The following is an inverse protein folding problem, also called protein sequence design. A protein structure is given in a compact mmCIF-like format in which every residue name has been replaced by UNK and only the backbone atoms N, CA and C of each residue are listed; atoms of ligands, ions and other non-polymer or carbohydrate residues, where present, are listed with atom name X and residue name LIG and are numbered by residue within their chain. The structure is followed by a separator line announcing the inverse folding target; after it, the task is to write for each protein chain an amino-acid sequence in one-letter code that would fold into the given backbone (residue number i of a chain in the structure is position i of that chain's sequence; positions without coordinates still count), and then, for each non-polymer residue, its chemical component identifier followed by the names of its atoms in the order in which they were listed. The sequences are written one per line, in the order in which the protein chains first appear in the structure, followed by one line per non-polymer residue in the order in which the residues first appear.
data_IF_127656554043
#
_entry.id   IF_127656554043
#
_cell.length_a   1.000
_cell.length_b   1.000
_cell.length_c   1.000
_cell.angle_alpha   90.00
_cell.angle_beta   90.00
_cell.angle_gamma   90.00
#
_symmetry.space_group_name_H-M   'P 1'
#
loop_
_entity.id
_entity.type
_entity.pdbx_description
1 polymer ?
#
# COMPACT_ATOMS: atom_id res chain seq x y z
N UNK A 1 14.27 5.70 -15.10
CA UNK A 1 14.32 4.63 -13.92
C UNK A 1 13.81 3.80 -13.77
N UNK A 2 14.11 2.47 -13.65
CA UNK A 2 13.12 1.31 -14.05
C UNK A 2 12.40 1.07 -12.89
N UNK A 3 10.87 0.92 -12.53
CA UNK A 3 10.50 0.17 -10.90
C UNK A 3 9.78 -0.85 -11.40
N UNK A 4 10.17 -1.67 -10.99
CA UNK A 4 9.45 -3.19 -10.57
C UNK A 4 8.69 -3.04 -9.75
N UNK A 5 7.32 -4.03 -9.46
CA UNK A 5 6.41 -5.09 -9.05
C UNK A 5 6.81 -6.29 -8.30
N UNK A 6 7.50 -6.73 -7.67
CA UNK A 6 7.29 -8.20 -7.12
C UNK A 6 6.82 -8.40 -6.74
N UNK A 7 6.13 -9.87 -6.56
CA UNK A 7 5.63 -10.75 -5.42
C UNK A 7 6.46 -10.55 -3.93
N UNK A 8 5.53 -10.51 -3.04
CA UNK A 8 6.25 -10.58 -1.84
C UNK A 8 6.59 -11.92 -1.31
N UNK A 9 7.92 -12.17 -0.05
CA UNK A 9 8.08 -13.14 -0.52
C UNK A 9 8.27 -13.32 1.34
N UNK A 10 8.08 -14.62 1.90
CA UNK A 10 8.80 -15.03 2.52
C UNK A 10 9.62 -13.97 3.79
N UNK A 11 10.51 -13.64 3.38
CA UNK A 11 11.92 -12.89 3.55
C UNK A 11 11.64 -11.39 3.25
N UNK A 12 10.80 -10.89 2.54
CA UNK A 12 10.73 -9.80 2.51
C UNK A 12 9.84 -9.04 3.83
N UNK A 13 8.91 -10.30 4.46
CA UNK A 13 8.89 -9.62 6.22
C UNK A 13 9.41 -8.83 6.92
N UNK A 14 10.60 -8.62 7.33
CA UNK A 14 11.36 -7.70 7.88
C UNK A 14 11.45 -6.41 7.20
N UNK A 15 11.12 -6.25 6.04
CA UNK A 15 11.36 -4.80 5.15
C UNK A 15 9.84 -3.86 5.63
N UNK A 16 8.81 -5.26 5.27
CA UNK A 16 7.87 -4.65 5.40
C UNK A 16 7.02 -4.38 7.30
N UNK A 17 8.26 -4.58 7.87
CA UNK A 17 8.03 -4.71 9.60
C UNK A 17 8.83 -3.04 9.75
N UNK A 18 9.37 -3.17 9.04
CA UNK A 18 10.73 -1.79 9.31
C UNK A 18 9.09 -0.55 8.84
N UNK A 19 8.83 -0.66 7.40
CA UNK A 19 8.18 0.18 7.37
C UNK A 19 7.06 0.39 7.82
N UNK A 20 6.50 -0.21 8.15
CA UNK A 20 5.08 -0.57 9.09
C UNK A 20 5.21 0.63 10.74
N UNK A 21 6.45 -0.05 11.41
CA UNK A 21 6.71 0.79 12.42
C UNK A 21 7.49 2.17 12.59
N UNK A 22 7.63 2.41 10.83
CA UNK A 22 8.63 4.09 10.88
C UNK A 22 7.49 4.42 11.52
N UNK A 23 7.92 5.78 12.30
CA UNK A 23 7.42 7.03 12.71
C UNK A 23 5.97 7.66 12.14
N UNK A 24 6.78 7.94 10.67
CA UNK A 24 5.84 8.91 10.30
C UNK A 24 5.01 8.23 9.24
N UNK A 25 5.41 6.52 9.28
CA UNK A 25 4.33 5.78 8.37
C UNK A 25 2.82 5.37 9.49
N UNK A 26 3.52 5.92 10.95
CA UNK A 26 2.68 5.16 11.87
C UNK A 26 1.70 6.35 12.48
N UNK A 27 1.89 7.11 11.99
CA UNK A 27 1.39 8.73 12.53
C UNK A 27 0.17 8.76 11.08
N UNK A 28 0.87 8.23 9.81
CA UNK A 28 -0.15 8.42 8.67
C UNK A 28 -1.33 7.38 8.13
N UNK A 29 -1.08 6.55 9.46
CA UNK A 29 -1.89 4.80 9.14
C UNK A 29 -3.12 5.16 9.86
N UNK A 30 -4.26 4.29 9.44
CA UNK A 30 -5.79 4.71 10.49
C UNK A 30 -5.15 4.35 12.00
N UNK A 31 -4.65 3.19 12.30
CA UNK A 31 -4.02 2.78 13.41
C UNK A 31 -2.50 2.90 13.36
N UNK A 32 -2.02 4.02 14.85
CA UNK A 32 -1.30 4.45 15.14
C UNK A 32 -0.23 3.70 15.92
N UNK A 33 -0.61 2.41 16.45
CA UNK A 33 -0.42 2.14 17.41
C UNK A 33 1.34 1.45 16.81
N UNK A 34 2.29 0.95 17.57
CA UNK A 34 3.44 -0.08 17.41
C UNK A 34 2.91 -1.50 17.03
N UNK A 35 3.84 -2.11 16.14
CA UNK A 35 3.46 -3.18 16.35
C UNK A 35 4.81 -4.16 16.76
N UNK A 36 4.10 -5.46 17.72
CA UNK A 36 4.95 -6.46 18.05
C UNK A 36 5.54 -7.56 16.40
N UNK A 37 6.88 -7.60 16.62
CA UNK A 37 7.42 -8.62 15.22
C UNK A 37 6.29 -9.82 15.66
N UNK A 38 6.14 -10.52 16.25
CA UNK A 38 5.58 -11.68 16.43
C UNK A 38 3.86 -11.42 15.14
N UNK A 39 3.43 -10.23 16.07
CA UNK A 39 1.93 -9.93 15.08
C UNK A 39 2.25 -9.80 13.70
N UNK A 40 3.67 -9.25 13.95
CA UNK A 40 3.23 -8.71 12.11
C UNK A 40 4.21 -9.87 11.46
N UNK A 41 4.31 -10.83 11.92
CA UNK A 41 5.16 -11.96 11.04
C UNK A 41 3.61 -12.95 11.39
N UNK A 42 2.92 -13.22 11.83
CA UNK A 42 1.88 -13.78 11.65
C UNK A 42 0.66 -13.20 10.56
N UNK A 43 0.73 -11.67 10.99
CA UNK A 43 0.13 -11.07 9.88
C UNK A 43 0.29 -11.34 8.52
N UNK A 44 1.46 -11.12 8.34
CA UNK A 44 2.46 -11.03 6.89
C UNK A 44 2.15 -12.53 6.45
N UNK A 45 2.98 -13.75 7.06
CA UNK A 45 2.29 -14.90 6.22
C UNK A 45 0.83 -15.18 6.32
N UNK A 46 0.37 -15.01 7.12
CA UNK A 46 -1.26 -15.16 6.32
C UNK A 46 -1.34 -14.60 5.18
N UNK A 47 -0.88 -12.93 5.19
CA UNK A 47 -1.76 -11.97 3.89
C UNK A 47 -1.31 -12.25 2.11
N UNK A 48 0.05 -12.81 2.84
CA UNK A 48 1.10 -13.25 1.42
C UNK A 48 0.48 -14.69 1.01
N UNK A 49 -0.19 -15.85 1.86
CA UNK A 49 -0.40 -16.39 1.06
C UNK A 49 -1.66 -16.62 0.27
N UNK A 50 -2.97 -15.54 0.93
CA UNK A 50 -4.47 -15.36 0.01
C UNK A 50 -4.32 -15.42 -1.06
N UNK A 51 -4.70 -15.71 -2.20
CA UNK A 51 -4.91 -15.60 -3.56
C UNK A 51 -5.92 -14.44 -4.16
N UNK A 52 -6.41 -14.23 -3.33
CA UNK A 52 -7.07 -13.26 -2.99
C UNK A 52 -6.38 -11.95 -2.87
N UNK A 53 -5.32 -11.84 -2.02
CA UNK A 53 -4.85 -10.55 -2.06
C UNK A 53 -3.54 -10.43 -3.12
N UNK A 54 -2.98 -9.46 -3.92
CA UNK A 54 -2.16 -8.83 -4.27
C UNK A 54 -0.90 -7.84 -3.73
N UNK A 55 0.07 -8.83 -3.32
CA UNK A 55 1.20 -7.82 -2.21
C UNK A 55 2.35 -7.80 -2.95
N UNK A 56 2.80 -6.88 -2.87
CA UNK A 56 4.63 -6.39 -4.11
C UNK A 56 5.03 -5.88 -3.36
N UNK A 57 6.58 -5.79 -3.36
CA UNK A 57 7.85 -5.15 -2.94
C UNK A 57 7.97 -4.51 -3.92
N UNK A 58 8.17 -2.78 -3.93
CA UNK A 58 8.70 -1.73 -4.83
C UNK A 58 9.98 -1.76 -4.81
N UNK A 59 10.50 -1.89 -6.32
CA UNK A 59 11.98 -2.22 -6.52
C UNK A 59 12.18 -1.07 -7.45
N UNK A 60 13.69 -0.41 -7.46
CA UNK A 60 14.06 0.04 -8.25
C UNK A 60 15.93 -0.53 -8.34
N UNK A 61 16.28 -0.94 -9.94
CA UNK A 61 17.22 -1.79 -9.70
C UNK A 61 17.06 -3.02 -8.65
N UNK A 62 17.99 -3.15 -7.55
CA UNK A 62 18.28 -4.38 -6.65
C UNK A 62 17.65 -3.73 -5.50
N UNK A 63 17.38 -2.21 -5.48
CA UNK A 63 16.80 -1.70 -4.19
C UNK A 63 15.38 -1.38 -3.65
N UNK A 64 14.77 -2.37 -2.97
CA UNK A 64 13.51 -1.96 -2.08
C UNK A 64 13.37 -0.45 -1.61
N UNK A 65 12.34 -0.33 -2.44
CA UNK A 65 12.17 1.21 -2.24
C UNK A 65 10.55 1.02 -1.50
N UNK A 66 9.36 0.16 -1.47
CA UNK A 66 8.84 0.22 -0.61
C UNK A 66 7.52 -0.83 -1.03
N UNK A 67 6.59 -0.70 -0.29
CA UNK A 67 5.72 -2.10 -0.91
C UNK A 67 4.12 -1.49 -1.25
N UNK A 68 3.36 -2.22 -2.13
CA UNK A 68 2.38 -2.08 -2.55
C UNK A 68 1.26 -2.86 -1.97
N UNK A 69 0.54 -2.63 -1.34
CA UNK A 69 -0.59 -4.34 -0.87
C UNK A 69 -2.21 -3.84 -1.70
N UNK A 70 -2.88 -4.98 -2.01
CA UNK A 70 -3.99 -5.31 -2.36
C UNK A 70 -4.52 -6.35 -1.91
N UNK A 71 -5.79 -6.07 -1.05
CA UNK A 71 -5.54 -6.76 0.02
C UNK A 71 -7.55 -6.75 -0.51
N UNK A 72 -8.07 -8.08 -0.91
CA UNK A 72 -9.39 -8.44 -0.55
C UNK A 72 -10.51 -8.01 0.72
N UNK A 73 -10.93 -7.16 0.71
CA UNK A 73 -11.94 -7.23 1.98
C UNK A 73 -13.24 -7.14 1.46
N UNK A 74 -14.18 -7.69 1.33
CA UNK A 74 -15.80 -7.92 0.58
C UNK A 74 -15.86 -7.90 -0.99
N UNK A 75 -16.52 -6.56 -1.46
CA UNK A 75 -16.33 -6.67 -2.81
C UNK A 75 -15.21 -5.58 -3.62
N UNK A 76 -14.08 -5.68 -2.52
CA UNK A 76 -13.14 -4.15 -2.88
C UNK A 76 -11.76 -4.71 -2.83
N UNK A 77 -10.66 -4.42 -3.13
CA UNK A 77 -9.44 -4.65 -3.29
C UNK A 77 -8.95 -3.22 -2.31
N UNK A 78 -8.71 -3.23 -1.25
CA UNK A 78 -8.34 -2.85 0.14
C UNK A 78 -6.65 -2.02 -0.58
N UNK A 79 -6.04 -0.93 -1.14
CA UNK A 79 -5.16 -0.68 -1.39
C UNK A 79 -4.28 0.40 -0.30
N UNK A 80 -2.94 -0.35 -0.14
CA UNK A 80 -2.07 0.64 0.96
C UNK A 80 -0.85 0.63 -0.13
N UNK A 81 0.21 1.45 0.57
CA UNK A 81 0.82 2.22 -0.37
C UNK A 81 2.33 2.50 0.89
N UNK A 82 3.45 2.42 0.99
CA UNK A 82 4.56 2.87 1.65
C UNK A 82 5.45 2.85 1.10
N UNK A 83 5.84 3.92 0.98
CA UNK A 83 7.60 4.46 0.57
C UNK A 83 8.82 4.63 1.43
N UNK A 84 9.53 3.71 1.17
CA UNK A 84 10.89 4.44 2.45
C UNK A 84 11.46 5.57 1.77
N UNK A 85 11.50 6.38 3.63
CA UNK A 85 11.54 7.28 3.66
C UNK A 85 12.40 8.10 3.06
N UNK A 86 13.60 7.13 2.41
CA UNK A 86 14.94 7.43 1.68
C UNK A 86 14.39 7.59 -0.20
N UNK A 87 13.67 7.32 -0.54
CA UNK A 87 12.84 6.94 -1.90
C UNK A 87 11.79 8.57 -2.06
N UNK A 88 11.49 9.12 -1.18
CA UNK A 88 10.01 10.00 -0.77
C UNK A 88 10.58 10.46 -1.74
N UNK A 89 9.15 11.41 -2.37
CA UNK A 89 9.30 13.06 -3.23
C UNK A 89 9.80 12.59 -4.04
N UNK A 90 9.84 11.60 -5.14
CA UNK A 90 10.32 10.83 -6.60
C UNK A 90 9.47 10.51 -7.49
N UNK A 91 8.17 10.12 -7.05
CA UNK A 91 6.88 9.91 -8.20
C UNK A 91 7.03 8.62 -7.75
N UNK A 92 7.63 8.02 -7.31
CA UNK A 92 7.65 6.55 -7.22
C UNK A 92 6.52 5.63 -6.89
N UNK A 93 5.66 6.16 -5.71
CA UNK A 93 4.40 5.93 -5.10
C UNK A 93 2.97 5.95 -6.31
N UNK A 94 3.33 6.76 -7.00
CA UNK A 94 2.38 7.55 -8.31
C UNK A 94 2.30 6.14 -9.29
N UNK A 95 3.69 5.69 -10.01
CA UNK A 95 4.43 5.13 -10.71
C UNK A 95 3.80 3.70 -10.34
N UNK A 96 4.31 3.31 -8.97
CA UNK A 96 3.38 2.14 -8.66
C UNK A 96 2.44 1.87 -8.33
N UNK A 97 1.50 2.69 -8.08
CA UNK A 97 0.02 2.55 -8.29
C UNK A 97 -0.44 2.33 -9.28
N UNK A 98 0.08 2.93 -10.35
CA UNK A 98 -0.53 3.04 -12.17
C UNK A 98 -0.32 1.38 -12.45
N UNK A 99 0.78 1.04 -12.04
CA UNK A 99 1.16 0.01 -12.55
C UNK A 99 0.63 -1.10 -12.10
N UNK A 100 0.82 -1.18 -10.61
CA UNK A 100 0.12 -2.05 -9.99
C UNK A 100 -1.48 -1.74 -9.98
N UNK A 101 -1.98 -0.79 -10.36
CA UNK A 101 -4.04 -0.80 -10.46
C UNK A 101 -4.26 -1.66 -11.94
N UNK A 102 -3.30 -1.15 -12.33
CA UNK A 102 -3.41 -2.13 -13.91
C UNK A 102 -3.34 -3.57 -14.10
N UNK A 103 -2.02 -3.95 -13.09
CA UNK A 103 -1.71 -5.39 -13.63
C UNK A 103 -2.95 -6.13 -12.37
N UNK A 104 -3.47 -5.50 -11.22
CA UNK A 104 -4.66 -6.19 -10.19
C UNK A 104 -5.93 -6.29 -11.40
N UNK A 105 -6.15 -5.19 -11.61
CA UNK A 105 -7.87 -4.93 -12.78
C UNK A 105 -7.15 -6.23 -13.37
N UNK A 106 -6.83 -6.42 -14.31
CA UNK A 106 -6.51 -7.66 -15.44
C UNK A 106 -6.70 -8.79 -14.67
N UNK A 107 -6.40 -9.56 -13.51
CA UNK A 107 -6.63 -11.05 -13.04
C UNK A 107 -8.01 -10.63 -12.25
N UNK A 108 -8.56 -9.36 -11.45
CA UNK A 108 -9.67 -9.26 -10.59
C UNK A 108 -10.18 -8.18 -11.31
N UNK A 109 -11.73 -8.42 -11.71
CA UNK A 109 -12.49 -7.12 -11.98
C UNK A 109 -13.22 -6.20 -10.53
N UNK A 110 -12.79 -6.07 -9.58
CA UNK A 110 -12.89 -5.44 -8.63
C UNK A 110 -12.45 -4.47 -8.19
N UNK A 111 -13.45 -3.80 -7.76
CA UNK A 111 -13.22 -2.24 -7.09
C UNK A 111 -12.12 -2.09 -6.34
N UNK A 112 -11.35 -1.00 -6.44
CA UNK A 112 -10.00 -0.46 -5.48
C UNK A 112 -10.95 0.91 -5.03
N UNK A 113 -10.22 0.41 -3.98
CA UNK A 113 -10.52 1.47 -1.90
C UNK A 113 -9.24 1.58 -1.53
N UNK A 114 -9.51 2.90 -1.09
CA UNK A 114 -8.28 3.67 -0.04
C UNK A 114 -8.87 4.18 0.71
N UNK A 115 -8.40 4.01 1.73
CA UNK A 115 -8.71 4.60 3.32
C UNK A 115 -7.87 5.63 3.74
N UNK A 116 -7.82 7.13 3.63
CA UNK A 116 -7.10 7.59 3.93
C UNK A 116 -7.18 8.66 5.35
N UNK A 117 -6.64 9.10 5.92
CA UNK A 117 -6.37 10.10 7.03
C UNK A 117 -6.77 11.51 6.40
N UNK A 118 -7.77 12.52 6.66
CA UNK A 118 -7.81 13.83 6.14
C UNK A 118 -6.64 14.95 5.98
N UNK A 119 -6.09 14.07 7.04
CA UNK A 119 -4.59 15.39 7.39
C UNK A 119 -3.49 14.79 6.67
N UNK A 120 -3.59 13.97 6.04
CA UNK A 120 -2.84 12.83 5.68
C UNK A 120 -2.58 13.72 4.02
N UNK A 121 -2.06 14.73 3.77
CA UNK A 121 -1.94 15.32 2.28
C UNK A 121 -1.53 14.94 0.93
N UNK A 122 -0.09 14.46 1.42
CA UNK A 122 0.65 13.71 0.37
C UNK A 122 -0.08 12.80 -0.26
N UNK A 123 -0.57 11.60 0.59
CA UNK A 123 -1.68 10.24 0.48
C UNK A 123 -2.72 10.77 -0.82
N UNK A 124 -3.62 12.08 0.00
CA UNK A 124 -4.53 12.41 -0.70
C UNK A 124 -4.77 13.04 -2.10
N UNK A 125 -3.35 13.53 -2.43
CA UNK A 125 -3.09 13.65 -3.78
C UNK A 125 -2.40 12.56 -4.72
N UNK A 126 -1.80 12.06 -3.78
CA UNK A 126 -1.11 10.54 -4.74
C UNK A 126 -2.65 9.71 -5.35
N UNK A 127 -3.61 9.41 -4.57
CA UNK A 127 -4.46 8.68 -5.00
C UNK A 127 -5.91 9.53 -5.78
N UNK A 128 -5.76 10.64 -5.90
CA UNK A 128 -6.46 11.51 -6.55
C UNK A 128 -5.41 11.64 -7.95
N UNK A 129 -4.03 11.97 -8.23
CA UNK A 129 -3.02 11.62 -9.40
C UNK A 129 -3.52 10.48 -9.97
N UNK A 130 -3.91 9.19 -9.15
CA UNK A 130 -3.83 8.11 -9.63
C UNK A 130 -5.34 7.67 -9.99
N UNK A 131 -5.78 8.67 -10.26
CA UNK A 131 -7.49 8.50 -11.15
C UNK A 131 -8.13 7.60 -10.17
N UNK A 132 -7.66 8.00 -8.97
CA UNK A 132 -9.13 8.02 -7.49
C UNK A 132 -9.63 8.52 -7.61
N UNK A 133 -10.94 8.46 -6.65
CA UNK A 133 -12.34 9.69 -6.75
C UNK A 133 -13.04 9.53 -5.40
N UNK A 134 -12.67 10.64 -4.44
CA UNK A 134 -13.60 10.66 -3.29
C UNK A 134 -15.00 10.07 -3.74
N UNK A 135 -15.75 9.02 -2.50
CA UNK A 135 -16.52 7.82 -2.84
C UNK A 135 -17.09 8.49 -1.47
N UNK A 136 -16.46 8.81 -0.17
CA UNK A 136 -16.99 9.24 1.34
C UNK A 136 -16.18 9.99 2.10
N UNK A 137 -16.50 11.09 2.56
CA UNK A 137 -16.25 11.66 3.73
C UNK A 137 -16.69 11.23 5.04
N UNK A 138 -15.74 10.91 5.97
CA UNK A 138 -16.25 10.55 7.36
C UNK A 138 -15.57 11.50 8.37
N UNK A 139 -15.51 11.53 9.30
CA UNK A 139 -15.30 12.45 10.85
C UNK A 139 -13.57 12.70 10.52
N UNK A 140 -12.31 11.39 10.08
CA UNK A 140 -11.61 11.56 10.36
C UNK A 140 -10.74 10.67 8.88
N UNK A 141 -11.68 10.77 8.05
CA UNK A 141 -11.25 9.84 6.99
C UNK A 141 -11.88 10.49 5.69
N UNK A 142 -10.77 9.69 4.48
CA UNK A 142 -11.60 10.07 3.28
C UNK A 142 -11.06 8.73 2.27
N UNK A 143 -12.34 8.02 1.99
CA UNK A 143 -12.44 7.48 1.22
C UNK A 143 -12.48 7.17 0.01
N UNK A 144 -11.56 6.53 -0.98
CA UNK A 144 -11.61 6.27 -2.45
C UNK A 144 -11.90 5.42 -3.18
N UNK A 145 -12.17 5.34 -4.01
CA UNK A 145 -12.42 3.96 -5.17
C UNK A 145 -12.10 4.64 -6.29
N UNK A 146 -11.80 3.76 -6.83
CA UNK A 146 -11.15 3.46 -8.74
C UNK A 146 -11.40 2.30 -9.69
#
# INVERSE_FOLDING_TARGET
MTLKLLKAKESDSPFFYKLRNDKINRKNSVSTKKISLDNHNNWFLKTIKKESNFIFIIKIKKINCGYLRYEKKSKYLNVSICIDKKFRNRSIALSALLIGDKRVKSYKNLKLKAVVKKDNFPSILLFLKASYVIFKKEKNLIIFRK
#
